data_IF_064406545417
#
_entry.id   IF_064406545417
#
_cell.length_a   1.000
_cell.length_b   1.000
_cell.length_c   1.000
_cell.angle_alpha   90.00
_cell.angle_beta   90.00
_cell.angle_gamma   90.00
#
_symmetry.space_group_name_H-M   'P 1'
#
loop_
_entity.id
_entity.type
_entity.pdbx_description
1 polymer ?
#
# COMPACT_ATOMS: atom_id res chain seq x y z
N UNK A 1 8.36 -12.68 -14.26
CA UNK A 1 7.44 -12.15 -13.34
C UNK A 1 8.26 -10.96 -12.92
N UNK A 2 7.48 -9.51 -12.50
CA UNK A 2 8.74 -8.48 -12.35
C UNK A 2 8.62 -8.56 -10.55
N UNK A 3 9.80 -8.55 -10.08
CA UNK A 3 10.83 -8.53 -8.72
C UNK A 3 9.26 -7.55 -7.97
N UNK A 4 8.85 -8.00 -7.09
CA UNK A 4 8.28 -6.74 -6.14
C UNK A 4 9.27 -5.84 -5.60
N UNK A 5 8.91 -4.18 -5.96
CA UNK A 5 10.35 -3.65 -5.86
C UNK A 5 9.88 -3.34 -3.99
N UNK A 6 8.17 -3.39 -3.48
CA UNK A 6 7.68 -3.69 -2.12
C UNK A 6 7.60 -4.75 -1.62
N UNK A 7 8.49 -4.68 -0.32
CA UNK A 7 8.76 -5.92 0.39
C UNK A 7 7.76 -6.59 1.41
N UNK A 8 7.40 -8.01 1.52
CA UNK A 8 6.03 -8.45 2.02
C UNK A 8 5.94 -8.08 3.60
N UNK A 9 6.89 -8.00 4.05
CA UNK A 9 7.73 -6.90 5.53
C UNK A 9 6.83 -5.74 5.56
N UNK A 10 7.37 -5.04 4.41
CA UNK A 10 7.24 -4.00 4.75
C UNK A 10 5.29 -3.44 4.59
N UNK A 11 4.84 -3.84 3.87
CA UNK A 11 3.32 -3.74 3.55
C UNK A 11 2.59 -4.07 4.67
N UNK A 12 3.00 -5.93 5.63
CA UNK A 12 2.93 -6.15 6.85
C UNK A 12 2.37 -4.85 7.86
N UNK A 13 3.70 -4.18 7.95
CA UNK A 13 4.44 -3.50 8.70
C UNK A 13 3.07 -2.04 8.65
N UNK A 14 3.11 -1.48 7.79
CA UNK A 14 2.04 -0.38 7.07
C UNK A 14 0.55 -0.91 7.41
N UNK A 15 0.35 -1.90 7.59
CA UNK A 15 -0.53 -2.75 7.56
C UNK A 15 -0.97 -2.76 9.12
N UNK A 16 -0.28 -3.17 9.72
CA UNK A 16 -0.71 -3.42 11.00
C UNK A 16 -0.27 -1.61 12.27
N UNK A 17 0.22 -0.89 11.47
CA UNK A 17 0.35 0.37 11.71
C UNK A 17 -1.24 1.22 11.12
N UNK A 18 -1.38 1.26 10.53
CA UNK A 18 -2.70 1.34 9.74
C UNK A 18 -4.06 1.00 10.96
N UNK A 19 -4.37 -0.44 11.10
CA UNK A 19 -5.31 -0.65 11.70
C UNK A 19 -4.52 -2.23 13.13
N UNK A 20 -4.11 -1.64 14.05
CA UNK A 20 -3.50 -2.75 15.23
C UNK A 20 -4.45 -4.05 15.34
N UNK A 21 -5.85 -3.70 15.15
CA UNK A 21 -6.80 -5.06 15.02
C UNK A 21 -6.22 -6.55 14.25
N UNK A 22 -5.58 -5.73 13.21
CA UNK A 22 -4.78 -6.88 12.13
C UNK A 22 -3.98 -8.10 13.24
N UNK A 23 -3.66 -7.66 14.12
CA UNK A 23 -2.92 -8.27 15.15
C UNK A 23 -3.69 -9.56 15.51
N UNK A 24 -5.06 -9.70 15.28
CA UNK A 24 -5.54 -10.57 15.93
C UNK A 24 -6.74 -11.11 15.06
N UNK A 25 -5.79 -10.86 13.53
CA UNK A 25 -6.88 -11.77 13.30
C UNK A 25 -6.34 -12.54 11.79
N UNK A 26 -7.00 -13.41 11.21
CA UNK A 26 -6.42 -14.53 10.53
C UNK A 26 -5.36 -14.79 9.21
N UNK A 27 -4.41 -15.29 9.89
CA UNK A 27 -3.10 -14.63 8.62
C UNK A 27 -3.73 -14.81 7.17
N UNK A 28 -4.56 -15.63 6.37
CA UNK A 28 -5.06 -15.82 5.67
C UNK A 28 -5.67 -14.22 4.87
N UNK A 29 -6.31 -13.37 6.19
CA UNK A 29 -7.30 -12.34 5.96
C UNK A 29 -5.93 -11.12 5.42
N UNK A 30 -5.10 -11.32 6.38
CA UNK A 30 -3.61 -10.14 6.57
C UNK A 30 -2.85 -10.76 4.94
N UNK A 31 -2.95 -11.70 4.53
CA UNK A 31 -2.24 -12.16 3.20
C UNK A 31 -3.15 -11.56 1.81
N UNK A 32 -4.56 -11.66 2.00
CA UNK A 32 -5.15 -11.13 1.22
C UNK A 32 -4.95 -9.04 0.70
N UNK A 33 -5.25 -8.86 2.15
CA UNK A 33 -5.03 -7.30 2.10
C UNK A 33 -3.56 -7.04 0.99
N UNK A 34 -2.55 -7.80 2.02
CA UNK A 34 -0.88 -7.85 0.88
C UNK A 34 -1.12 -7.85 -0.33
N UNK A 35 -1.87 -9.16 -0.61
CA UNK A 35 -1.85 -9.15 -1.93
C UNK A 35 -2.57 -7.76 -2.69
N UNK A 36 -4.05 -7.25 -2.72
CA UNK A 36 -4.47 -5.82 -2.84
C UNK A 36 -3.47 -4.71 -2.78
N UNK A 37 -2.99 -4.58 -1.57
CA UNK A 37 -2.14 -3.31 -1.40
C UNK A 37 -0.58 -3.49 -2.36
N UNK A 38 0.27 -4.12 -2.60
CA UNK A 38 1.41 -4.65 -3.29
C UNK A 38 1.18 -3.83 -4.56
N UNK A 39 0.14 -4.87 -5.74
CA UNK A 39 0.24 -3.69 -6.70
C UNK A 39 0.14 -2.06 -7.03
N UNK A 40 -0.58 -1.67 -5.90
CA UNK A 40 -1.02 -0.13 -6.41
C UNK A 40 0.33 0.28 -5.51
N UNK A 41 1.23 0.03 -4.00
CA UNK A 41 2.14 0.20 -3.80
C UNK A 41 3.52 0.40 -4.70
N UNK A 42 3.70 -0.70 -5.40
CA UNK A 42 5.21 -0.54 -6.55
C UNK A 42 4.83 0.12 -7.19
N UNK A 43 3.48 0.65 -7.69
CA UNK A 43 3.05 1.63 -8.96
C UNK A 43 3.75 2.91 -8.62
N UNK A 44 3.18 3.12 -7.25
CA UNK A 44 3.63 4.80 -6.84
C UNK A 44 5.19 4.52 -6.71
N UNK A 45 5.84 3.87 -5.88
CA UNK A 45 7.24 3.48 -5.92
C UNK A 45 8.01 3.72 -7.57
N UNK A 46 7.24 3.26 -8.31
CA UNK A 46 7.55 3.19 -9.90
C UNK A 46 7.90 4.88 -10.19
N UNK A 47 6.35 5.55 -9.80
CA UNK A 47 6.36 6.36 -10.14
C UNK A 47 7.04 7.64 -9.48
N UNK A 48 7.46 7.40 -8.14
CA UNK A 48 8.10 8.43 -7.60
C UNK A 48 9.61 8.89 -8.59
N UNK A 49 9.69 7.55 -9.41
CA UNK A 49 11.36 8.27 -10.14
C UNK A 49 10.65 9.40 -11.29
N UNK A 50 9.63 8.86 -11.76
CA UNK A 50 8.95 10.32 -12.52
C UNK A 50 7.73 11.58 -12.04
N UNK A 51 8.20 11.75 -11.54
CA UNK A 51 7.53 13.00 -10.32
C UNK A 51 5.91 13.74 -10.95
N UNK A 52 6.03 13.78 -12.47
CA UNK A 52 5.18 14.28 -13.53
C UNK A 52 4.14 13.33 -13.53
N UNK A 53 4.11 12.39 -12.96
CA UNK A 53 3.08 11.35 -13.23
C UNK A 53 2.39 10.98 -11.90
N UNK A 54 3.16 11.03 -10.72
CA UNK A 54 3.08 10.46 -9.52
C UNK A 54 1.63 11.39 -9.00
N UNK A 55 1.28 12.35 -8.73
CA UNK A 55 -0.12 12.57 -8.43
C UNK A 55 -1.15 11.74 -9.05
N UNK A 56 -1.34 11.73 -10.37
CA UNK A 56 -2.15 10.68 -11.23
C UNK A 56 -2.16 9.11 -10.59
N UNK A 57 -0.84 9.00 -10.76
CA UNK A 57 -0.47 7.33 -10.04
C UNK A 57 -1.46 7.25 -8.77
N UNK A 58 -1.17 8.31 -7.86
CA UNK A 58 -1.68 8.00 -6.69
C UNK A 58 -2.81 8.11 -6.52
N UNK A 59 -3.69 9.22 -7.22
CA UNK A 59 -4.94 9.19 -6.98
C UNK A 59 -5.96 7.77 -7.67
N UNK A 60 -5.47 7.53 -8.76
CA UNK A 60 -5.77 6.28 -9.43
C UNK A 60 -5.56 4.73 -9.09
N UNK A 61 -4.65 4.73 -7.43
CA UNK A 61 -4.31 3.91 -6.74
C UNK A 61 -5.47 3.89 -5.69
N UNK A 62 -5.50 5.24 -5.26
CA UNK A 62 -6.16 5.28 -3.88
C UNK A 62 -8.00 4.64 -4.36
N UNK A 63 -8.23 5.08 -5.56
CA UNK A 63 -9.62 4.69 -5.94
C UNK A 63 -9.76 3.29 -5.96
N UNK A 64 -8.53 1.95 -6.03
CA UNK A 64 -8.48 0.58 -6.70
C UNK A 64 -8.35 0.23 -5.15
N UNK A 65 -7.67 0.67 -3.76
CA UNK A 65 -8.09 0.32 -3.12
C UNK A 65 -8.55 0.51 -1.95
N UNK A 66 -9.51 2.15 -2.45
CA UNK A 66 -10.86 1.93 -1.35
C UNK A 66 -11.86 0.92 -1.51
N UNK A 67 -11.60 -0.07 -2.19
CA UNK A 67 -12.58 -1.23 -1.71
C UNK A 67 -12.75 -1.65 -0.51
N UNK A 68 -11.22 -2.09 0.35
CA UNK A 68 -10.94 -2.44 1.49
C UNK A 68 -10.65 -0.87 2.47
N UNK A 69 -11.29 -1.01 3.55
CA UNK A 69 -11.01 0.74 4.23
C UNK A 69 -9.57 0.84 4.71
N UNK A 70 -9.45 -0.70 5.62
CA UNK A 70 -7.95 -1.40 5.75
C UNK A 70 -6.59 -0.74 5.04
N UNK A 71 -6.81 -1.44 4.07
CA UNK A 71 -6.65 -1.21 2.74
C UNK A 71 -5.96 -0.05 2.53
N UNK A 72 -7.41 1.05 2.07
CA UNK A 72 -7.13 2.35 1.93
C UNK A 72 -6.02 3.17 3.26
N UNK A 73 -6.77 3.19 4.20
CA UNK A 73 -5.74 3.84 4.73
C UNK A 73 -4.31 3.47 5.07
N UNK A 74 -4.09 2.44 5.11
CA UNK A 74 -2.66 1.93 5.15
C UNK A 74 -1.91 2.27 3.90
N UNK A 75 -2.83 2.59 2.66
CA UNK A 75 -2.27 3.06 1.49
C UNK A 75 -2.05 4.69 1.95
N UNK A 76 -2.73 5.61 2.20
CA UNK A 76 -2.31 6.84 2.79
C UNK A 76 -1.50 6.94 3.53
N UNK A 77 -1.03 5.87 4.50
CA UNK A 77 -0.45 6.18 5.55
C UNK A 77 0.80 6.01 4.52
N UNK A 78 1.16 4.74 3.86
CA UNK A 78 2.35 4.95 3.22
C UNK A 78 2.78 6.16 2.05
N UNK A 79 1.58 6.34 1.75
CA UNK A 79 2.36 7.49 0.48
C UNK A 79 2.36 9.43 1.57
N UNK A 80 1.60 9.70 2.76
CA UNK A 80 1.98 10.18 3.86
C UNK A 80 3.33 10.28 3.95
N UNK A 81 4.07 9.31 4.66
CA UNK A 81 5.32 8.52 4.50
C UNK A 81 6.45 9.02 3.31
N UNK A 82 5.57 8.80 2.10
CA UNK A 82 6.62 9.21 1.25
C UNK A 82 6.67 10.36 0.93
N UNK A 83 6.09 11.29 1.28
CA UNK A 83 5.76 12.75 0.86
C UNK A 83 6.83 13.55 1.93
N UNK A 84 6.64 12.78 2.98
CA UNK A 84 7.73 13.36 4.65
C UNK A 84 9.20 12.97 4.48
N UNK A 85 9.10 12.58 3.88
CA UNK A 85 10.66 11.41 2.99
C UNK A 85 11.55 12.64 2.42
#
# INVERSE_FOLDING_TARGET
>A
MARPIVTTVLIQDVLYEASPELNDAHPAFTNALVCLLRPALNRVVRAHRTPTRLTEVIARQRARVAVCSTTAAAFELFVSNMADA
#
